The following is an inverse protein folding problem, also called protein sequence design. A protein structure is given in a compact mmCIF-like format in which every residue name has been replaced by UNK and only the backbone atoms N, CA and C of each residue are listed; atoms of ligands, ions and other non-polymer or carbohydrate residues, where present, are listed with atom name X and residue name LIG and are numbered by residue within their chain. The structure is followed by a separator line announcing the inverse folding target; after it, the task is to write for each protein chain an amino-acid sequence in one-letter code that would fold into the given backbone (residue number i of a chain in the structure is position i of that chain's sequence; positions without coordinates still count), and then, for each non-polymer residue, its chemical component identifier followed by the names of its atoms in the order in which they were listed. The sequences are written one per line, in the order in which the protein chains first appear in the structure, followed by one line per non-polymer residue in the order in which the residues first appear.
data_IF_165134489809
#
_entry.id   IF_165134489809
#
_cell.length_a   1.000
_cell.length_b   1.000
_cell.length_c   1.000
_cell.angle_alpha   90.00
_cell.angle_beta   90.00
_cell.angle_gamma   90.00
#
_symmetry.space_group_name_H-M   'P 1'
#
loop_
_entity.id
_entity.type
_entity.pdbx_description
1 polymer ?
#
# COMPACT_ATOMS: atom_id res chain seq x y z
N UNK A 1 -13.48 16.65 -21.79
CA UNK A 1 -12.54 15.52 -21.29
C UNK A 1 -12.59 14.67 -22.18
N UNK A 2 -11.82 14.54 -22.90
CA UNK A 2 -11.44 13.36 -23.29
C UNK A 2 -10.90 12.13 -22.57
N UNK A 3 -12.08 10.91 -23.14
CA UNK A 3 -11.85 9.41 -22.04
C UNK A 3 -10.39 9.05 -22.79
N UNK A 4 -9.44 8.37 -21.14
CA UNK A 4 -8.60 7.79 -21.44
C UNK A 4 -9.41 6.24 -21.23
N UNK A 5 -9.17 5.64 -22.39
CA UNK A 5 -9.54 4.05 -22.36
C UNK A 5 -8.74 3.31 -20.96
N UNK A 6 -9.84 2.45 -21.14
CA UNK A 6 -9.26 1.25 -19.93
C UNK A 6 -8.36 0.50 -20.65
N UNK A 7 -7.33 -0.21 -19.82
CA UNK A 7 -6.02 -1.31 -19.67
C UNK A 7 -6.48 -2.69 -20.83
N UNK A 8 -6.65 -2.60 -21.43
CA UNK A 8 -7.13 -4.49 -22.18
C UNK A 8 -6.38 -5.54 -21.54
N UNK A 9 -6.96 -6.36 -21.07
CA UNK A 9 -6.18 -7.71 -20.69
C UNK A 9 -4.89 -8.18 -21.17
N UNK A 10 -3.93 -7.82 -20.42
CA UNK A 10 -2.25 -8.10 -21.24
C UNK A 10 -2.12 -9.80 -21.63
N UNK A 11 -1.96 -9.44 -22.51
CA UNK A 11 -1.61 -11.34 -22.98
C UNK A 11 -0.34 -10.88 -22.95
N UNK A 12 0.37 -11.93 -21.82
CA UNK A 12 2.14 -12.45 -21.47
C UNK A 12 2.87 -12.66 -22.51
N UNK A 13 3.61 -11.05 -22.30
CA UNK A 13 4.82 -11.23 -23.04
C UNK A 13 5.70 -11.80 -22.26
N UNK A 14 6.77 -12.72 -23.39
CA UNK A 14 7.91 -13.40 -23.23
C UNK A 14 8.86 -12.70 -23.84
N UNK A 15 9.27 -11.52 -22.83
CA UNK A 15 10.52 -10.57 -23.72
C UNK A 15 11.35 -10.65 -22.32
N UNK A 16 12.62 -10.18 -22.33
CA UNK A 16 13.53 -10.28 -21.39
C UNK A 16 12.74 -9.23 -20.10
N UNK A 17 12.35 -9.79 -19.34
CA UNK A 17 12.05 -8.91 -17.75
C UNK A 17 13.18 -7.56 -17.79
N UNK A 18 12.26 -6.42 -17.97
CA UNK A 18 12.94 -5.38 -17.81
C UNK A 18 12.58 -4.78 -16.32
N UNK A 19 13.51 -4.47 -15.18
CA UNK A 19 13.28 -4.49 -14.30
C UNK A 19 12.32 -3.46 -14.39
N UNK A 20 11.15 -3.26 -13.17
CA UNK A 20 10.53 -1.83 -12.58
C UNK A 20 11.15 -0.80 -13.06
N UNK A 21 10.75 0.30 -13.39
CA UNK A 21 11.45 1.38 -12.91
C UNK A 21 11.21 1.41 -11.81
N UNK A 22 12.69 2.38 -10.71
CA UNK A 22 12.32 2.14 -9.72
C UNK A 22 11.65 2.83 -8.86
N UNK A 23 11.19 2.25 -7.64
CA UNK A 23 9.55 2.97 -7.31
C UNK A 23 9.72 3.11 -5.32
N UNK A 24 8.97 3.61 -4.52
CA UNK A 24 8.97 3.40 -3.22
C UNK A 24 7.79 3.20 -2.97
N UNK A 25 7.34 1.98 -1.63
CA UNK A 25 6.15 2.27 -0.89
C UNK A 25 6.15 2.42 0.46
N UNK A 26 5.25 3.00 0.85
CA UNK A 26 5.44 3.75 2.24
C UNK A 26 4.00 3.12 2.94
N UNK A 27 4.47 2.04 3.98
CA UNK A 27 3.75 1.13 4.74
C UNK A 27 3.58 1.47 5.78
N UNK A 28 2.46 1.02 6.42
CA UNK A 28 1.70 1.54 7.50
C UNK A 28 1.27 0.66 8.34
N UNK A 29 1.95 -0.34 9.04
CA UNK A 29 1.32 -1.37 9.63
C UNK A 29 0.21 -1.09 10.55
N UNK A 30 0.31 -0.49 11.37
CA UNK A 30 -0.46 0.21 12.35
C UNK A 30 -1.26 1.37 12.34
N UNK A 31 -1.59 1.48 10.66
CA UNK A 31 -2.76 2.56 10.38
C UNK A 31 -2.67 3.77 10.95
N UNK A 32 -4.04 4.29 11.80
CA UNK A 32 -3.84 5.67 11.70
C UNK A 32 -4.21 5.91 13.33
N UNK A 33 -3.49 4.55 14.35
CA UNK A 33 -3.75 4.54 15.10
C UNK A 33 -2.52 4.63 16.47
N UNK A 34 -1.70 5.29 16.77
CA UNK A 34 -0.38 5.57 18.39
C UNK A 34 -0.70 5.68 19.37
N UNK A 35 -0.32 5.37 20.33
CA UNK A 35 0.20 5.60 21.85
C UNK A 35 0.22 7.19 22.22
N UNK A 36 0.72 7.89 21.14
CA UNK A 36 0.67 9.41 21.46
C UNK A 36 0.31 9.87 21.05
N UNK A 37 -0.15 11.32 21.23
CA UNK A 37 -1.16 12.65 21.36
C UNK A 37 -0.53 13.54 20.97
N UNK A 38 0.47 13.37 19.46
CA UNK A 38 1.04 14.64 19.24
C UNK A 38 0.10 15.61 18.91
N UNK A 39 0.11 17.08 19.15
CA UNK A 39 -0.25 18.14 18.76
C UNK A 39 0.01 18.66 17.10
N UNK A 40 0.76 17.98 16.57
CA UNK A 40 1.12 18.12 15.14
C UNK A 40 0.94 16.83 14.31
N UNK A 41 0.47 15.45 15.13
CA UNK A 41 0.27 14.46 14.48
C UNK A 41 -1.04 14.22 13.01
N UNK A 42 -0.65 14.52 11.91
CA UNK A 42 -1.39 14.34 10.68
C UNK A 42 -2.29 13.01 10.67
N UNK A 43 -2.03 12.04 11.16
CA UNK A 43 -2.43 10.57 11.09
C UNK A 43 -3.55 10.28 12.27
N UNK A 44 -3.53 10.47 13.55
CA UNK A 44 -4.28 10.27 14.68
C UNK A 44 -5.87 10.46 14.21
N UNK A 45 -6.44 11.72 13.70
CA UNK A 45 -7.92 11.95 13.23
C UNK A 45 -8.12 11.12 12.03
N UNK A 46 -7.61 10.71 11.71
CA UNK A 46 -7.81 9.44 10.96
C UNK A 46 -7.93 8.12 10.83
N UNK A 47 -8.12 7.76 12.38
CA UNK A 47 -8.98 6.71 12.92
C UNK A 47 -10.13 6.68 12.41
N UNK A 48 -11.01 7.22 13.02
CA UNK A 48 -12.49 7.88 12.75
C UNK A 48 -12.75 7.63 11.41
N UNK A 49 -12.12 7.29 10.30
CA UNK A 49 -12.41 7.01 8.84
C UNK A 49 -12.47 5.27 8.67
N UNK A 50 -12.21 4.88 9.95
CA UNK A 50 -12.08 3.41 9.61
C UNK A 50 -12.56 2.70 11.01
N UNK A 51 -13.62 2.65 11.16
CA UNK A 51 -14.34 2.19 12.75
C UNK A 51 -14.46 0.58 12.67
N UNK A 52 -14.52 -0.21 11.79
CA UNK A 52 -14.16 -1.68 12.50
C UNK A 52 -13.11 -2.18 12.26
N UNK A 53 -11.67 -1.19 11.71
CA UNK A 53 -10.62 -1.58 11.53
C UNK A 53 -9.87 -1.83 13.06
N UNK A 54 -8.84 -3.01 13.62
CA UNK A 54 -7.82 -3.13 14.48
C UNK A 54 -6.24 -2.37 14.20
N UNK A 55 -7.00 -1.74 12.45
CA UNK A 55 -5.52 -1.53 12.32
C UNK A 55 -4.38 -1.73 12.53
N UNK A 56 -4.25 -3.12 12.28
CA UNK A 56 -3.07 -4.31 12.37
C UNK A 56 -3.06 -4.88 10.77
N UNK A 57 -2.04 -4.62 10.25
CA UNK A 57 -1.40 -5.50 9.39
C UNK A 57 -1.36 -6.80 10.01
N UNK A 58 -2.19 -7.96 9.26
CA UNK A 58 -1.89 -9.84 9.49
C UNK A 58 -0.09 -10.25 9.36
N UNK A 59 0.23 -10.66 9.78
CA UNK A 59 1.97 -11.56 9.59
C UNK A 59 1.70 -11.77 8.11
N UNK A 60 0.57 -12.72 7.31
CA UNK A 60 0.36 -13.28 6.00
C UNK A 60 0.35 -12.32 5.59
N UNK A 61 0.15 -11.11 5.57
CA UNK A 61 -0.16 -9.87 4.41
C UNK A 61 1.96 -8.92 4.56
N UNK A 62 1.84 -8.94 5.68
CA UNK A 62 3.46 -8.08 6.11
C UNK A 62 4.63 -9.28 5.03
N UNK A 63 4.31 -10.97 4.95
CA UNK A 63 4.92 -11.65 4.90
C UNK A 63 5.25 -11.37 2.95
N UNK A 64 3.97 -11.44 2.39
CA UNK A 64 3.49 -11.19 1.02
C UNK A 64 3.83 -10.04 0.67
N UNK A 65 3.61 -8.98 1.47
CA UNK A 65 4.51 -7.52 1.15
C UNK A 65 5.61 -7.60 1.04
N UNK A 66 6.30 -8.08 1.89
CA UNK A 66 7.94 -8.63 1.51
C UNK A 66 8.22 -9.19 0.37
N UNK A 67 7.88 -10.40 0.29
CA UNK A 67 7.99 -11.25 -0.72
C UNK A 67 7.79 -10.51 -2.18
N UNK A 68 6.96 -9.23 -2.54
CA UNK A 68 6.51 -8.85 -3.90
C UNK A 68 7.98 -7.25 -3.62
N UNK A 69 7.71 -6.71 -2.89
CA UNK A 69 8.92 -5.61 -2.54
C UNK A 69 10.52 -5.95 -2.54
N UNK A 70 10.84 -6.59 -2.27
CA UNK A 70 12.65 -6.86 -2.14
C UNK A 70 12.96 -8.11 -2.49
N UNK A 71 12.23 -9.36 -3.34
CA UNK A 71 12.21 -10.68 -3.66
C UNK A 71 11.99 -10.89 -4.94
#
# INVERSE_FOLDING_TARGET
MPQTPLPTPSTRATGPVEAPPAFHIMLKPRGAICNLDCAYCYFLSKESLYPDSNFRMSEELLEEYTRQYIQ
#
